data_IF_368445201336
#
_entry.id   IF_368445201336
#
_cell.length_a   1.000
_cell.length_b   1.000
_cell.length_c   1.000
_cell.angle_alpha   90.00
_cell.angle_beta   90.00
_cell.angle_gamma   90.00
#
_symmetry.space_group_name_H-M   'P 1'
#
loop_
_entity.id
_entity.type
_entity.pdbx_description
1 polymer ?
2 non-polymer ?
3 non-polymer ?
4 non-polymer ?
5 water ?
#
# COMPACT_ATOMS: atom_id res chain seq x y z
N UNK A 48 16.47 11.25 1.72
CA UNK A 48 16.47 9.83 1.23
C UNK A 48 16.23 9.88 -0.29
N UNK A 49 16.91 9.03 -1.05
CA UNK A 49 16.77 9.02 -2.46
C UNK A 49 16.68 7.54 -2.75
N UNK A 50 15.62 7.09 -3.40
CA UNK A 50 15.47 5.68 -3.80
C UNK A 50 15.27 5.59 -5.30
N UNK A 51 16.30 5.12 -6.03
CA UNK A 51 16.20 5.01 -7.47
C UNK A 51 15.18 3.92 -7.88
N UNK A 52 14.50 4.07 -9.02
CA UNK A 52 13.69 2.96 -9.48
C UNK A 52 12.75 2.41 -8.31
N UNK A 53 11.97 3.31 -7.68
CA UNK A 53 11.09 2.96 -6.61
C UNK A 53 10.16 1.81 -7.03
N UNK A 54 9.52 1.94 -8.22
CA UNK A 54 8.55 0.91 -8.63
C UNK A 54 9.31 -0.19 -9.38
N UNK A 55 10.29 -0.77 -8.70
CA UNK A 55 11.17 -1.70 -9.38
C UNK A 55 10.45 -2.96 -9.92
N UNK A 56 11.01 -3.60 -10.96
CA UNK A 56 10.61 -4.94 -11.40
C UNK A 56 11.08 -6.08 -10.46
N UNK A 57 12.04 -5.80 -9.59
CA UNK A 57 12.60 -6.82 -8.71
C UNK A 57 11.55 -7.20 -7.63
N UNK A 58 10.93 -8.37 -7.80
CA UNK A 58 9.88 -8.84 -6.91
C UNK A 58 10.24 -8.89 -5.39
N UNK A 59 11.51 -9.12 -5.09
CA UNK A 59 11.96 -9.27 -3.71
C UNK A 59 11.62 -8.11 -2.79
N UNK A 60 11.69 -6.90 -3.35
CA UNK A 60 11.35 -5.67 -2.64
C UNK A 60 9.90 -5.48 -2.17
N UNK A 61 8.99 -6.26 -2.75
CA UNK A 61 7.54 -6.13 -2.45
C UNK A 61 7.16 -7.09 -1.38
N UNK A 62 6.45 -6.57 -0.41
CA UNK A 62 6.04 -7.30 0.79
C UNK A 62 4.54 -7.67 0.69
N UNK A 63 4.19 -8.97 0.74
CA UNK A 63 2.72 -9.22 0.58
C UNK A 63 1.84 -8.48 1.61
N UNK A 64 0.70 -7.91 1.20
CA UNK A 64 -0.17 -7.25 2.15
C UNK A 64 -1.47 -8.06 2.21
N UNK A 65 -2.10 -8.30 1.07
CA UNK A 65 -3.18 -9.28 1.03
C UNK A 65 -2.62 -10.31 0.13
N UNK A 66 -3.44 -11.27 -0.28
CA UNK A 66 -2.97 -12.36 -1.12
C UNK A 66 -2.69 -11.90 -2.51
N UNK A 67 -3.31 -10.79 -2.94
CA UNK A 67 -3.18 -10.40 -4.37
C UNK A 67 -2.42 -9.06 -4.54
N UNK A 68 -2.13 -8.41 -3.42
CA UNK A 68 -1.60 -7.05 -3.43
C UNK A 68 -0.39 -6.99 -2.50
N UNK A 69 0.68 -6.32 -2.96
CA UNK A 69 1.93 -6.23 -2.14
C UNK A 69 2.38 -4.79 -2.14
N UNK A 70 3.30 -4.40 -1.23
CA UNK A 70 3.85 -3.02 -1.32
C UNK A 70 5.36 -2.99 -1.14
N UNK A 71 6.03 -2.05 -1.78
CA UNK A 71 7.43 -1.78 -1.43
C UNK A 71 7.53 -0.56 -0.48
N UNK A 72 7.97 -0.77 0.77
CA UNK A 72 8.16 0.44 1.60
C UNK A 72 9.22 1.40 1.03
N UNK A 73 8.95 2.69 1.09
CA UNK A 73 9.95 3.65 0.62
C UNK A 73 10.43 4.58 1.74
N UNK A 74 9.57 4.82 2.70
CA UNK A 74 9.82 5.76 3.76
C UNK A 74 8.87 5.42 4.86
N UNK A 75 9.38 5.30 6.08
CA UNK A 75 8.51 4.94 7.19
C UNK A 75 8.83 5.82 8.40
N UNK A 76 7.79 6.33 9.08
CA UNK A 76 7.91 7.12 10.28
C UNK A 76 7.19 6.42 11.40
N UNK A 77 7.93 5.68 12.28
CA UNK A 77 7.22 5.03 13.41
C UNK A 77 6.50 6.08 14.27
N UNK A 78 7.13 7.24 14.47
CA UNK A 78 6.58 8.31 15.30
C UNK A 78 5.32 8.93 14.73
N UNK A 79 5.31 9.22 13.45
CA UNK A 79 4.11 9.79 12.84
C UNK A 79 3.05 8.73 12.44
N UNK A 80 3.36 7.43 12.52
CA UNK A 80 2.39 6.40 12.06
C UNK A 80 1.99 6.71 10.58
N UNK A 81 2.99 6.83 9.72
CA UNK A 81 2.88 7.32 8.36
C UNK A 81 4.01 6.63 7.54
N UNK A 82 3.77 6.41 6.23
CA UNK A 82 4.68 5.68 5.35
C UNK A 82 4.32 5.96 3.91
N UNK A 83 5.33 5.94 3.00
CA UNK A 83 5.16 5.97 1.55
C UNK A 83 5.52 4.61 1.10
N UNK A 84 4.93 4.21 -0.04
CA UNK A 84 5.21 2.87 -0.59
C UNK A 84 4.72 2.80 -2.06
N UNK A 85 5.20 1.79 -2.80
CA UNK A 85 4.61 1.40 -4.10
C UNK A 85 3.67 0.23 -3.81
N UNK A 86 2.40 0.44 -4.16
CA UNK A 86 1.41 -0.66 -4.06
C UNK A 86 1.38 -1.33 -5.40
N UNK A 87 1.43 -2.66 -5.38
CA UNK A 87 1.58 -3.48 -6.59
C UNK A 87 0.52 -4.61 -6.54
N UNK A 88 -0.11 -4.83 -7.69
CA UNK A 88 -0.97 -6.01 -7.92
C UNK A 88 -0.58 -6.55 -9.29
N UNK A 89 0.05 -7.71 -9.38
CA UNK A 89 0.40 -8.16 -10.74
C UNK A 89 -0.89 -8.59 -11.51
N UNK A 90 -1.89 -9.11 -10.78
CA UNK A 90 -3.11 -9.64 -11.44
C UNK A 90 -4.36 -8.86 -10.96
N UNK A 91 -5.55 -9.43 -11.09
CA UNK A 91 -6.73 -8.89 -10.41
C UNK A 91 -6.34 -8.77 -8.92
N UNK A 92 -6.68 -7.68 -8.24
CA UNK A 92 -6.45 -7.63 -6.79
C UNK A 92 -7.54 -6.95 -5.97
N UNK A 93 -7.53 -7.21 -4.67
CA UNK A 93 -8.47 -6.55 -3.76
C UNK A 93 -7.87 -6.28 -2.41
N UNK A 94 -8.09 -5.09 -1.89
CA UNK A 94 -7.79 -4.80 -0.49
C UNK A 94 -9.14 -4.60 0.27
N UNK A 95 -9.34 -5.40 1.32
CA UNK A 95 -10.57 -5.38 2.13
C UNK A 95 -11.00 -4.00 2.60
N UNK A 96 -12.30 -3.83 2.86
CA UNK A 96 -12.82 -2.54 3.28
C UNK A 96 -12.12 -2.10 4.55
N UNK A 97 -11.73 -0.82 4.62
CA UNK A 97 -11.04 -0.27 5.82
C UNK A 97 -11.25 1.19 5.69
N UNK A 98 -10.95 1.95 6.75
CA UNK A 98 -10.96 3.41 6.65
C UNK A 98 -9.68 3.92 7.25
N UNK A 99 -9.12 5.01 6.71
CA UNK A 99 -8.05 5.71 7.38
C UNK A 99 -8.62 6.81 8.26
N UNK A 100 -8.13 6.92 9.52
CA UNK A 100 -8.42 8.17 10.23
C UNK A 100 -7.92 9.47 9.54
N UNK A 101 -6.91 9.39 8.67
CA UNK A 101 -6.45 10.62 7.99
C UNK A 101 -6.34 10.52 6.48
N UNK A 102 -5.85 11.56 5.80
CA UNK A 102 -5.76 11.56 4.33
C UNK A 102 -4.88 10.43 3.74
N UNK A 103 -5.03 10.19 2.43
CA UNK A 103 -4.22 9.23 1.67
C UNK A 103 -4.05 9.96 0.35
N UNK A 104 -2.84 9.90 -0.22
CA UNK A 104 -2.56 10.46 -1.53
C UNK A 104 -1.98 9.37 -2.39
N UNK A 105 -2.27 9.40 -3.70
CA UNK A 105 -1.79 8.35 -4.56
C UNK A 105 -1.51 8.97 -5.86
N UNK A 106 -0.43 8.49 -6.52
CA UNK A 106 -0.18 8.87 -7.91
C UNK A 106 0.03 7.56 -8.63
N UNK A 107 -0.69 7.37 -9.75
CA UNK A 107 -0.77 6.10 -10.36
C UNK A 107 0.36 5.94 -11.38
N UNK A 108 1.07 4.81 -11.31
CA UNK A 108 2.23 4.63 -12.18
C UNK A 108 1.88 3.77 -13.40
N UNK A 109 1.11 2.70 -13.14
CA UNK A 109 0.69 1.84 -14.18
C UNK A 109 -0.51 1.01 -13.71
N UNK A 110 -1.10 0.24 -14.62
CA UNK A 110 -2.30 -0.54 -14.33
C UNK A 110 -3.62 0.23 -14.29
N UNK A 111 -4.62 -0.33 -13.61
CA UNK A 111 -5.94 0.28 -13.54
C UNK A 111 -6.56 -0.13 -12.22
N UNK A 112 -7.02 0.82 -11.42
CA UNK A 112 -7.50 0.40 -10.11
C UNK A 112 -8.52 1.42 -9.66
N UNK A 113 -9.20 1.20 -8.54
CA UNK A 113 -9.93 2.27 -7.96
C UNK A 113 -10.51 1.78 -6.68
N UNK A 114 -11.46 2.55 -6.12
CA UNK A 114 -12.20 2.10 -4.94
C UNK A 114 -13.69 1.85 -5.33
N UNK A 115 -14.30 0.78 -4.83
CA UNK A 115 -15.71 0.45 -5.18
C UNK A 115 -16.66 1.58 -4.77
N UNK A 116 -16.26 2.40 -3.77
CA UNK A 116 -17.13 3.42 -3.23
C UNK A 116 -17.09 4.75 -4.00
N UNK A 117 -16.30 4.85 -5.09
CA UNK A 117 -16.29 6.07 -5.94
C UNK A 117 -16.55 5.66 -7.37
N UNK A 118 -16.77 6.59 -8.30
CA UNK A 118 -17.17 6.21 -9.69
C UNK A 118 -15.99 6.12 -10.63
N UNK A 119 -14.81 6.66 -10.25
CA UNK A 119 -13.63 6.70 -11.20
C UNK A 119 -12.86 5.44 -11.15
N UNK A 120 -12.16 5.14 -12.25
CA UNK A 120 -11.01 4.22 -12.18
C UNK A 120 -9.73 4.92 -12.65
N UNK A 121 -8.61 4.56 -12.02
CA UNK A 121 -7.39 5.38 -12.19
C UNK A 121 -6.43 4.58 -13.02
N UNK A 122 -5.85 5.22 -14.04
CA UNK A 122 -4.88 4.51 -14.86
C UNK A 122 -3.56 5.38 -14.80
N UNK A 123 -2.52 4.98 -15.52
CA UNK A 123 -1.23 5.64 -15.54
C UNK A 123 -1.36 7.17 -15.54
N UNK A 124 -0.85 7.88 -14.51
CA UNK A 124 -0.81 9.35 -14.56
C UNK A 124 -1.86 10.06 -13.74
N UNK A 125 -2.81 9.31 -13.19
CA UNK A 125 -3.93 9.86 -12.48
C UNK A 125 -3.59 10.04 -11.01
N UNK A 126 -3.98 11.18 -10.44
CA UNK A 126 -3.83 11.45 -9.03
C UNK A 126 -5.14 11.18 -8.24
N UNK A 127 -5.00 10.65 -7.01
CA UNK A 127 -6.10 10.41 -6.10
C UNK A 127 -5.79 10.94 -4.69
N UNK A 128 -6.75 11.63 -4.09
CA UNK A 128 -6.75 12.00 -2.68
C UNK A 128 -7.99 11.33 -2.05
N UNK A 129 -7.83 10.46 -1.05
CA UNK A 129 -8.95 9.96 -0.26
C UNK A 129 -9.20 10.80 0.94
N UNK A 130 -10.44 11.23 1.12
CA UNK A 130 -10.75 12.06 2.27
C UNK A 130 -10.72 11.27 3.61
N UNK A 131 -10.23 11.89 4.70
CA UNK A 131 -10.11 11.13 5.94
C UNK A 131 -11.48 10.65 6.42
N UNK A 132 -11.57 9.46 7.01
CA UNK A 132 -12.86 8.93 7.48
C UNK A 132 -13.61 8.05 6.49
N UNK A 133 -13.28 8.23 5.22
CA UNK A 133 -13.80 7.37 4.14
C UNK A 133 -13.45 5.89 4.33
N UNK A 134 -14.48 5.04 4.50
CA UNK A 134 -14.42 3.58 4.33
C UNK A 134 -14.35 3.16 2.84
N UNK A 135 -13.40 2.28 2.47
CA UNK A 135 -13.19 1.95 1.06
C UNK A 135 -12.50 0.64 0.82
N UNK A 136 -12.79 0.10 -0.37
CA UNK A 136 -12.36 -1.22 -0.82
C UNK A 136 -11.57 -0.94 -2.11
N UNK A 137 -10.25 -1.23 -2.10
CA UNK A 137 -9.40 -0.96 -3.26
C UNK A 137 -9.50 -2.19 -4.13
N UNK A 138 -9.63 -1.97 -5.43
CA UNK A 138 -9.56 -3.09 -6.36
C UNK A 138 -8.60 -2.76 -7.49
N UNK A 139 -7.96 -3.81 -8.06
CA UNK A 139 -7.10 -3.65 -9.19
C UNK A 139 -7.58 -4.56 -10.32
N UNK A 140 -7.68 -4.04 -11.54
CA UNK A 140 -8.09 -4.83 -12.72
C UNK A 140 -6.87 -5.40 -13.42
N UNK A 141 -7.04 -6.45 -14.21
CA UNK A 141 -5.96 -6.98 -15.06
C UNK A 141 -5.81 -6.08 -16.25
N UNK A 142 -4.62 -5.55 -16.42
CA UNK A 142 -4.35 -4.55 -17.43
C UNK A 142 -3.09 -5.01 -18.16
N UNK A 143 -2.73 -4.36 -19.25
CA UNK A 143 -1.44 -4.72 -19.85
C UNK A 143 -0.29 -4.69 -18.81
N UNK A 144 -0.34 -3.73 -17.90
CA UNK A 144 0.70 -3.56 -16.89
C UNK A 144 0.15 -3.98 -15.51
N UNK A 145 1.03 -4.43 -14.57
CA UNK A 145 0.58 -4.57 -13.18
C UNK A 145 0.07 -3.25 -12.65
N UNK A 146 -0.75 -3.28 -11.61
CA UNK A 146 -1.10 -2.00 -10.96
C UNK A 146 0.13 -1.54 -10.19
N UNK A 147 0.56 -0.29 -10.30
CA UNK A 147 1.60 0.23 -9.39
C UNK A 147 1.22 1.62 -9.05
N UNK A 148 1.20 1.88 -7.76
CA UNK A 148 0.70 3.14 -7.30
C UNK A 148 1.65 3.62 -6.24
N UNK A 149 2.03 4.88 -6.34
CA UNK A 149 2.78 5.56 -5.28
C UNK A 149 1.80 6.11 -4.24
N UNK A 150 1.94 5.71 -2.97
CA UNK A 150 1.01 6.04 -1.91
C UNK A 150 1.75 6.73 -0.80
N UNK A 151 1.11 7.76 -0.21
CA UNK A 151 1.47 8.27 1.09
C UNK A 151 0.28 8.06 1.98
N UNK A 152 0.51 7.22 3.00
CA UNK A 152 -0.50 6.67 3.90
C UNK A 152 -0.24 7.12 5.36
N UNK A 153 -1.25 7.78 5.92
CA UNK A 153 -1.26 8.20 7.33
C UNK A 153 -2.16 7.17 8.01
N UNK A 154 -1.55 6.24 8.75
CA UNK A 154 -2.26 5.10 9.30
C UNK A 154 -2.77 5.58 10.63
N UNK A 155 -3.42 4.69 11.39
CA UNK A 155 -3.73 3.32 11.08
C UNK A 155 -4.81 3.19 10.00
N UNK A 156 -4.88 2.01 9.38
CA UNK A 156 -6.08 1.48 8.72
C UNK A 156 -6.87 0.72 9.76
N UNK A 157 -8.18 1.01 9.81
CA UNK A 157 -9.15 0.16 10.52
C UNK A 157 -9.93 -0.70 9.52
N UNK A 158 -9.81 -2.01 9.65
CA UNK A 158 -10.60 -2.89 8.85
C UNK A 158 -12.05 -2.80 9.26
N UNK A 159 -12.92 -2.80 8.24
CA UNK A 159 -14.34 -2.65 8.45
C UNK A 159 -15.03 -3.92 8.14
N UNK A 160 -16.24 -3.97 8.69
CA UNK A 160 -17.20 -5.06 8.60
C UNK A 160 -17.93 -5.07 7.30
N UNK A 161 -18.25 -6.30 6.87
CA UNK A 161 -19.41 -6.53 6.03
C UNK A 161 -20.54 -5.58 6.46
N UNK A 162 -21.02 -5.71 7.71
CA UNK A 162 -21.82 -4.67 8.41
C UNK A 162 -21.26 -3.22 8.26
N UNK A 163 -20.39 -2.79 9.17
CA UNK A 163 -19.80 -1.45 9.10
C UNK A 163 -18.97 -1.16 10.34
N UNK A 164 -18.62 -2.23 11.05
CA UNK A 164 -17.88 -2.09 12.32
C UNK A 164 -16.35 -2.08 12.12
N UNK A 165 -15.63 -1.42 13.05
CA UNK A 165 -14.19 -1.66 13.25
C UNK A 165 -13.94 -3.12 13.62
N UNK A 166 -13.24 -3.91 12.81
CA UNK A 166 -12.98 -5.32 13.17
C UNK A 166 -11.48 -5.73 13.21
N UNK A 167 -10.55 -4.76 13.03
CA UNK A 167 -9.11 -5.04 13.03
C UNK A 167 -8.38 -3.77 12.68
N UNK A 168 -7.05 -3.77 12.81
CA UNK A 168 -6.27 -2.57 12.50
C UNK A 168 -5.01 -2.95 11.77
N UNK A 169 -4.37 -1.94 11.17
CA UNK A 169 -3.04 -2.08 10.54
C UNK A 169 -2.29 -0.78 10.77
N UNK A 170 -1.29 -0.79 11.65
CA UNK A 170 -0.55 0.47 11.91
C UNK A 170 0.91 0.38 11.42
N UNK A 171 1.70 1.41 11.67
CA UNK A 171 3.05 1.42 11.19
C UNK A 171 3.95 0.33 11.81
N UNK A 172 3.65 -0.08 13.05
CA UNK A 172 4.41 -1.15 13.69
C UNK A 172 4.09 -2.46 13.02
N UNK A 173 2.83 -2.65 12.59
CA UNK A 173 2.49 -3.87 11.87
C UNK A 173 3.23 -3.87 10.55
N UNK A 174 3.38 -2.69 9.97
CA UNK A 174 3.99 -2.56 8.65
C UNK A 174 5.51 -2.86 8.76
N UNK A 175 6.16 -2.25 9.75
CA UNK A 175 7.58 -2.43 9.98
C UNK A 175 7.81 -3.90 10.24
N UNK A 176 7.01 -4.51 11.10
CA UNK A 176 7.19 -5.95 11.34
C UNK A 176 7.10 -6.85 10.08
N UNK A 177 6.07 -6.68 9.23
CA UNK A 177 5.95 -7.56 8.06
C UNK A 177 6.99 -7.24 6.97
N UNK A 178 7.50 -6.01 6.95
CA UNK A 178 8.55 -5.66 5.99
C UNK A 178 9.92 -6.26 6.47
N UNK A 179 10.19 -6.16 7.79
CA UNK A 179 11.47 -6.63 8.34
C UNK A 179 11.51 -8.11 8.04
N UNK A 180 10.44 -8.77 8.45
CA UNK A 180 10.28 -10.20 8.25
C UNK A 180 10.48 -10.66 6.78
N UNK A 181 9.77 -10.01 5.85
CA UNK A 181 9.95 -10.35 4.43
C UNK A 181 11.36 -10.08 3.90
N UNK A 182 11.92 -8.95 4.27
CA UNK A 182 13.25 -8.56 3.80
C UNK A 182 14.32 -9.54 4.38
N UNK A 183 14.18 -9.98 5.63
CA UNK A 183 15.02 -11.10 6.11
C UNK A 183 14.85 -12.36 5.25
N UNK A 184 13.62 -12.82 5.04
CA UNK A 184 13.44 -14.01 4.21
C UNK A 184 13.99 -13.90 2.82
N UNK A 185 13.81 -12.76 2.13
CA UNK A 185 14.22 -12.73 0.72
C UNK A 185 15.70 -12.41 0.52
N UNK A 186 16.41 -12.07 1.60
CA UNK A 186 17.84 -11.82 1.57
C UNK A 186 18.21 -10.39 1.27
N UNK A 187 17.27 -9.49 1.44
CA UNK A 187 17.57 -8.09 1.40
C UNK A 187 17.94 -7.62 2.81
N UNK A 188 17.82 -8.52 3.77
CA UNK A 188 18.14 -8.25 5.18
C UNK A 188 17.09 -7.35 5.81
N UNK A 189 16.60 -7.75 7.01
CA UNK A 189 15.63 -7.01 7.86
C UNK A 189 16.07 -5.58 8.10
N UNK A 190 17.38 -5.37 8.11
CA UNK A 190 17.98 -4.08 8.39
C UNK A 190 17.83 -3.06 7.29
N UNK A 191 17.59 -3.52 6.04
CA UNK A 191 17.30 -2.60 4.94
C UNK A 191 16.05 -1.75 5.29
N UNK A 192 15.08 -2.37 5.98
CA UNK A 192 13.87 -1.64 6.44
C UNK A 192 14.28 -0.45 7.34
N UNK A 193 15.09 -0.72 8.37
CA UNK A 193 15.59 0.32 9.26
C UNK A 193 16.18 1.54 8.48
N UNK A 194 16.78 1.28 7.32
CA UNK A 194 17.27 2.32 6.37
C UNK A 194 16.20 3.30 5.91
N UNK A 195 14.92 2.93 6.11
CA UNK A 195 13.77 3.68 5.54
C UNK A 195 13.20 4.59 6.58
N UNK A 196 13.66 4.42 7.83
CA UNK A 196 13.15 5.19 8.98
C UNK A 196 13.49 6.67 8.96
N UNK A 197 12.55 7.46 9.51
CA UNK A 197 12.60 8.92 9.67
C UNK A 197 11.39 9.32 10.54
X LIG B 1 -7.29 2.81 2.21
X LIG C 1 -5.16 2.50 0.91
X LIG C 1 -6.22 3.04 0.49
X LIG C 1 -4.81 2.40 2.10
X LIG C 1 -4.36 2.11 0.08
X LIG D 1 -2.13 -0.28 2.20
X LIG D 1 -2.70 1.05 2.11
X LIG D 1 -0.58 -0.30 2.31
X LIG D 1 0.09 0.95 2.22
X LIG D 1 -0.07 -0.69 3.65
X LIG D 1 1.07 -1.37 3.16
#
# INVERSE_FOLDING_TARGET
MGSSHHHHHHSSGLVPRGSHMVANAISEFWRDIRPIESPFKPDALPEAYIPNAATEDERYYVPFTETVASRPLWISPQQNRWCDILLAREAGLVNRHYHPHEVFAYTISGKWGYLEHDWTATRGDFVYETPGEGHTLVAFEHEEPMRVFFIVQGPLIWLDEAGNSIGHFDVHDYIAMCREHYEKVGLGADLVVTLFR
FE FE
CO3 C O1 O2 O3
GOL C1 O1 C2 O2 C3 O3
#
